data_IF_271554846291
#
_entry.id   IF_271554846291
#
_cell.length_a   1.000
_cell.length_b   1.000
_cell.length_c   1.000
_cell.angle_alpha   90.00
_cell.angle_beta   90.00
_cell.angle_gamma   90.00
#
_symmetry.space_group_name_H-M   'P 1'
#
loop_
_entity.id
_entity.type
_entity.pdbx_description
1 polymer ?
#
# COMPACT_ATOMS: atom_id res chain seq x y z
N UNK A 1 -32.88 46.57 8.90
CA UNK A 1 -31.76 45.71 8.46
C UNK A 1 -31.77 44.86 7.53
N UNK A 2 -31.68 45.13 6.29
CA UNK A 2 -31.27 44.84 4.73
C UNK A 2 -31.00 43.42 4.63
N UNK A 3 -32.07 43.05 3.96
CA UNK A 3 -32.46 41.65 2.96
C UNK A 3 -31.32 40.73 2.43
N UNK A 4 -30.25 41.66 2.06
CA UNK A 4 -29.00 41.44 1.29
C UNK A 4 -27.79 40.78 2.73
N UNK A 5 -28.33 41.27 3.82
CA UNK A 5 -27.19 40.86 4.80
C UNK A 5 -27.44 39.53 5.15
N UNK A 6 -29.11 39.58 5.42
CA UNK A 6 -29.90 37.84 5.60
C UNK A 6 -29.49 36.79 4.74
N UNK A 7 -28.86 37.35 3.41
CA UNK A 7 -28.46 36.11 2.06
C UNK A 7 -27.11 35.98 1.99
N UNK A 8 -26.41 36.86 2.55
CA UNK A 8 -24.85 36.48 3.06
C UNK A 8 -24.49 35.45 4.45
N UNK A 9 -25.12 35.60 4.98
CA UNK A 9 -25.40 34.52 6.00
C UNK A 9 -25.25 33.06 5.83
N UNK A 10 -26.46 33.03 5.07
CA UNK A 10 -27.40 31.76 4.46
C UNK A 10 -26.51 30.93 3.83
N UNK A 11 -25.84 31.65 2.65
CA UNK A 11 -24.62 31.22 2.16
C UNK A 11 -23.42 30.53 2.27
N UNK A 12 -22.99 31.31 3.54
CA UNK A 12 -22.10 30.90 4.16
C UNK A 12 -22.35 29.76 5.53
N UNK A 13 -23.20 29.38 6.20
CA UNK A 13 -23.43 28.32 6.55
C UNK A 13 -23.52 27.15 6.03
N UNK A 14 -24.02 26.60 4.75
CA UNK A 14 -24.11 25.40 3.87
C UNK A 14 -22.75 25.40 3.43
N UNK A 15 -22.00 26.19 3.48
CA UNK A 15 -20.39 25.70 3.12
C UNK A 15 -19.46 25.06 3.91
N UNK A 16 -19.85 24.91 5.35
CA UNK A 16 -19.36 24.19 6.21
C UNK A 16 -19.46 22.62 6.65
N UNK A 17 -20.29 22.09 5.50
CA UNK A 17 -20.88 21.08 5.83
C UNK A 17 -20.29 19.77 4.82
N UNK A 18 -19.55 20.27 3.84
CA UNK A 18 -18.85 19.32 3.39
C UNK A 18 -17.11 19.27 3.68
N UNK A 19 -16.91 18.71 4.36
CA UNK A 19 -16.12 17.85 5.34
C UNK A 19 -15.50 16.56 4.42
N UNK A 20 -14.74 16.63 4.12
CA UNK A 20 -14.25 14.66 3.57
C UNK A 20 -14.74 13.99 4.59
N UNK A 21 -16.10 13.08 4.01
CA UNK A 21 -16.41 12.15 4.64
C UNK A 21 -15.28 11.46 5.12
N UNK A 22 -14.76 10.88 6.36
CA UNK A 22 -13.98 10.11 6.46
C UNK A 22 -14.60 8.38 6.47
N UNK A 23 -14.83 7.84 5.57
CA UNK A 23 -14.98 5.81 5.55
C UNK A 23 -14.37 5.60 6.82
N UNK A 24 -15.12 5.18 7.83
CA UNK A 24 -14.33 4.61 9.02
C UNK A 24 -14.81 3.30 8.62
N UNK A 25 -13.45 2.65 8.03
CA UNK A 25 -13.61 0.80 8.71
C UNK A 25 -13.96 0.48 9.65
N UNK A 26 -14.90 -0.16 9.90
CA UNK A 26 -14.97 -1.07 11.21
C UNK A 26 -13.63 -1.93 11.29
N UNK A 27 -12.83 -2.93 10.36
CA UNK A 27 -12.05 -3.86 10.59
C UNK A 27 -11.35 -3.23 10.29
N UNK A 28 -9.88 -2.72 11.11
CA UNK A 28 -8.52 -2.29 10.74
C UNK A 28 -7.50 -2.96 10.82
N UNK A 29 -6.62 -3.46 10.40
CA UNK A 29 -5.27 -4.13 9.90
C UNK A 29 -4.17 -3.35 10.42
N UNK A 30 -3.42 -4.02 11.31
CA UNK A 30 -2.21 -3.10 12.13
C UNK A 30 -1.10 -2.26 10.96
N UNK A 31 -1.19 -2.59 10.03
CA UNK A 31 0.22 -2.25 9.41
C UNK A 31 -0.44 -2.16 7.69
N UNK A 32 0.49 -1.32 7.07
CA UNK A 32 -0.04 -1.24 5.72
C UNK A 32 0.41 -2.28 4.48
N UNK A 33 1.47 -3.23 4.89
CA UNK A 33 1.99 -4.25 4.01
C UNK A 33 2.28 -5.40 5.08
N UNK A 34 3.14 -6.40 4.72
CA UNK A 34 3.88 -7.67 5.29
C UNK A 34 4.55 -8.04 4.60
N UNK A 35 6.04 -8.21 5.61
CA UNK A 35 6.92 -8.74 5.13
C UNK A 35 7.10 -10.46 5.68
N UNK A 36 7.24 -11.21 5.42
CA UNK A 36 7.29 -12.74 5.79
C UNK A 36 8.56 -13.52 5.01
N UNK A 37 9.23 -14.10 6.16
CA UNK A 37 10.57 -14.32 5.53
C UNK A 37 10.75 -16.09 5.55
N UNK A 38 11.04 -16.45 4.34
CA UNK A 38 10.89 -17.81 4.58
C UNK A 38 11.26 -18.87 4.83
N UNK A 39 11.79 -18.92 5.93
CA UNK A 39 12.55 -19.65 7.39
C UNK A 39 11.42 -19.47 8.55
N UNK A 40 10.72 -18.27 8.43
CA UNK A 40 9.49 -17.91 9.24
C UNK A 40 8.11 -19.27 8.98
N UNK A 41 8.02 -19.80 9.66
CA UNK A 41 6.87 -20.76 9.61
C UNK A 41 5.22 -19.93 9.48
N UNK A 42 5.05 -18.55 10.35
CA UNK A 42 4.13 -17.77 10.29
C UNK A 42 4.30 -16.05 10.25
N UNK A 43 3.70 -15.44 9.90
CA UNK A 43 3.23 -13.92 10.73
C UNK A 43 2.06 -13.78 11.18
N UNK A 44 2.14 -12.95 11.97
CA UNK A 44 0.69 -12.51 12.72
C UNK A 44 0.76 -11.21 12.44
N UNK A 45 -0.84 -10.97 12.40
CA UNK A 45 -1.37 -9.62 11.91
C UNK A 45 -2.40 -9.63 12.59
N UNK A 46 -2.15 -8.16 13.14
CA UNK A 46 -3.13 -7.32 13.56
C UNK A 46 -4.36 -7.32 13.24
N UNK A 47 -5.64 -7.30 13.48
CA UNK A 47 -7.35 -6.86 13.37
C UNK A 47 -8.02 -5.76 14.46
N UNK A 48 -8.31 -4.80 14.49
CA UNK A 48 -8.95 -4.10 15.49
C UNK A 48 -11.12 -4.18 15.12
N UNK A 49 -11.25 -3.70 15.86
CA UNK A 49 -12.97 -3.82 15.53
C UNK A 49 -12.91 -1.95 15.87
N UNK A 50 -12.81 -1.09 15.21
CA UNK A 50 -13.17 0.31 15.67
C UNK A 50 -14.68 0.61 15.21
N UNK A 51 -15.26 -0.14 15.78
CA UNK A 51 -16.93 -0.33 15.61
C UNK A 51 -17.15 0.01 17.32
N UNK A 52 -17.69 0.89 17.95
CA UNK A 52 -18.15 1.00 19.09
C UNK A 52 -19.15 0.74 19.53
N UNK A 53 -19.86 -0.23 18.77
CA UNK A 53 -21.58 -0.87 19.69
C UNK A 53 -22.02 -2.25 18.93
N UNK A 54 -20.96 -2.31 17.58
CA UNK A 54 -21.35 -3.54 16.65
C UNK A 54 -20.48 -4.38 16.79
N UNK A 55 -20.77 -5.69 16.90
CA UNK A 55 -19.65 -7.20 16.45
C UNK A 55 -19.68 -7.24 14.30
N UNK A 56 -18.13 -7.32 14.13
CA UNK A 56 -18.04 -7.07 12.58
C UNK A 56 -17.27 -8.93 12.50
N UNK A 57 -18.23 -9.40 11.37
CA UNK A 57 -17.35 -10.53 11.31
C UNK A 57 -15.54 -10.23 10.05
N UNK A 58 -14.77 -10.84 10.68
CA UNK A 58 -13.44 -10.50 9.32
C UNK A 58 -13.89 -11.81 8.88
N UNK A 59 -13.49 -11.70 7.61
CA UNK A 59 -13.21 -12.88 6.25
C UNK A 59 -11.75 -12.72 6.12
N UNK A 60 -11.01 -13.77 5.96
CA UNK A 60 -9.16 -13.53 5.57
C UNK A 60 -8.60 -14.40 5.03
N UNK A 61 -7.86 -13.91 3.59
CA UNK A 61 -7.41 -15.09 2.85
C UNK A 61 -6.09 -14.22 1.95
N UNK A 62 -5.21 -15.12 1.24
CA UNK A 62 -4.28 -15.16 0.60
C UNK A 62 -4.44 -15.04 -1.17
N UNK A 63 -3.98 -14.16 -1.68
CA UNK A 63 -4.05 -14.45 -3.28
C UNK A 63 -2.64 -14.35 -3.92
N UNK A 64 -2.12 -14.94 -4.74
CA UNK A 64 -1.29 -14.55 -5.72
C UNK A 64 -1.08 -13.16 -6.47
N UNK A 65 0.46 -12.80 -7.05
CA UNK A 65 0.43 -11.90 -7.72
C UNK A 65 -0.54 -11.24 -8.74
N UNK A 66 -1.25 -12.60 -9.34
CA UNK A 66 -2.28 -12.00 -10.64
C UNK A 66 -3.87 -11.94 -9.83
N UNK A 67 -3.92 -11.89 -8.57
CA UNK A 67 -4.94 -11.34 -7.66
C UNK A 67 -5.77 -13.13 -7.46
N UNK A 68 -5.50 -13.83 -7.61
CA UNK A 68 -5.79 -15.22 -7.74
C UNK A 68 -5.83 -16.19 -6.08
N UNK A 69 -6.87 -16.16 -6.00
CA UNK A 69 -6.60 -17.21 -4.65
C UNK A 69 -5.85 -18.27 -4.57
N UNK A 70 -4.44 -18.77 -3.42
CA UNK A 70 -3.24 -19.00 -3.59
C UNK A 70 -3.50 -20.48 -2.63
N UNK A 71 -2.61 -21.72 -2.88
CA UNK A 71 -2.47 -22.61 -1.36
C UNK A 71 -1.01 -22.40 -0.87
N UNK A 72 -0.57 -21.97 -1.47
CA UNK A 72 1.12 -21.36 -0.70
C UNK A 72 0.99 -20.83 0.38
N UNK A 73 0.25 -19.73 0.51
CA UNK A 73 -0.20 -18.56 1.98
C UNK A 73 -1.37 -19.27 2.43
N UNK A 74 -1.59 -19.53 3.24
CA UNK A 74 -2.84 -19.73 4.35
C UNK A 74 -3.18 -18.80 5.20
N UNK A 75 -4.19 -17.74 5.32
CA UNK A 75 -4.45 -17.06 6.83
C UNK A 75 -5.82 -17.92 7.31
N UNK A 76 -5.42 -17.67 8.70
CA UNK A 76 -6.22 -19.06 9.90
C UNK A 76 -6.09 -17.39 10.94
N UNK A 77 -7.72 -17.56 11.58
CA UNK A 77 -8.74 -17.93 10.97
C UNK A 77 -9.43 -17.94 9.73
N UNK A 78 -9.50 -18.00 8.76
CA UNK A 78 -10.24 -17.74 7.41
C UNK A 78 -11.83 -16.93 7.66
N UNK A 79 -12.41 -17.32 8.33
CA UNK A 79 -13.65 -16.24 9.13
C UNK A 79 -13.54 -15.91 10.27
N UNK A 80 -13.24 -14.35 11.14
CA UNK A 80 -13.75 -14.54 12.59
C UNK A 80 -14.69 -13.81 13.35
N UNK A 81 -15.88 -13.82 14.27
CA UNK A 81 -16.03 -12.63 14.97
C UNK A 81 -15.16 -11.71 15.79
N UNK A 82 -15.35 -10.42 15.53
CA UNK A 82 -14.66 -9.64 16.62
C UNK A 82 -15.75 -8.69 17.14
N UNK A 83 -15.99 -8.84 18.51
CA UNK A 83 -16.90 -7.65 18.68
C UNK A 83 -16.53 -6.49 19.19
N UNK A 84 -17.52 -5.33 19.57
CA UNK A 84 -16.94 -4.07 19.49
C UNK A 84 -15.53 -3.45 20.35
N UNK A 85 -14.81 -2.42 19.79
CA UNK A 85 -13.94 -2.11 20.27
C UNK A 85 -12.73 -3.13 20.79
N UNK A 86 -13.05 -4.41 20.38
CA UNK A 86 -11.85 -5.57 20.18
C UNK A 86 -10.95 -5.80 19.70
N UNK A 87 -9.73 -6.51 19.96
CA UNK A 87 -8.95 -6.55 18.46
C UNK A 87 -8.72 -8.64 18.68
N UNK A 88 -8.20 -8.66 17.26
CA UNK A 88 -8.05 -10.60 17.18
C UNK A 88 -6.63 -10.43 16.08
N UNK A 89 -6.44 -11.60 15.86
CA UNK A 89 -5.34 -11.82 15.01
C UNK A 89 -5.67 -12.67 14.34
N UNK A 90 -4.84 -12.61 12.76
CA UNK A 90 -5.07 -13.57 11.85
C UNK A 90 -3.55 -14.31 11.55
N UNK A 91 -3.26 -14.84 11.11
CA UNK A 91 -2.00 -15.82 11.32
C UNK A 91 -1.86 -16.60 10.04
N UNK A 92 -0.54 -16.16 8.79
CA UNK A 92 -0.61 -16.16 7.59
C UNK A 92 0.58 -17.45 7.52
N UNK A 93 0.29 -18.39 7.16
CA UNK A 93 1.48 -19.86 7.49
C UNK A 93 1.62 -20.02 6.19
N UNK A 94 3.18 -20.72 5.80
CA UNK A 94 3.46 -21.03 4.43
C UNK A 94 3.12 -22.71 4.50
N UNK A 95 2.15 -22.91 3.29
CA UNK A 95 1.87 -24.80 3.63
C UNK A 95 2.90 -25.42 2.54
N UNK A 96 3.51 -26.38 3.31
CA UNK A 96 4.43 -27.42 2.98
C UNK A 96 3.86 -28.02 2.00
N UNK A 97 4.48 -28.24 0.90
CA UNK A 97 3.99 -29.25 -0.67
C UNK A 97 2.68 -28.97 -0.85
N UNK A 98 2.32 -27.75 -1.33
CA UNK A 98 1.31 -27.07 -1.69
C UNK A 98 0.66 -27.42 -3.43
N UNK A 99 1.88 -28.51 -3.45
CA UNK A 99 1.82 -28.48 -5.23
C UNK A 99 1.96 -27.48 -6.14
N UNK A 100 2.48 -26.21 -5.80
CA UNK A 100 2.37 -25.21 -6.50
C UNK A 100 4.01 -25.03 -7.00
N UNK A 101 3.84 -24.23 -7.98
CA UNK A 101 5.82 -24.01 -8.45
C UNK A 101 6.77 -23.41 -7.84
N UNK A 102 7.88 -24.04 -7.40
CA UNK A 102 8.77 -23.25 -6.57
C UNK A 102 9.01 -22.10 -6.06
N UNK A 103 9.14 -21.36 -5.55
CA UNK A 103 9.15 -19.89 -5.27
C UNK A 103 10.96 -19.83 -5.41
N UNK A 104 11.00 -18.32 -6.09
CA UNK A 104 12.77 -18.31 -6.14
C UNK A 104 13.05 -18.45 -4.69
N UNK A 105 14.35 -18.17 -4.92
CA UNK A 105 15.10 -17.77 -3.38
C UNK A 105 16.18 -16.78 -3.40
N UNK A 106 16.32 -16.55 -4.85
CA UNK A 106 16.87 -15.26 -5.15
C UNK A 106 16.27 -13.99 -4.92
N UNK A 107 15.36 -14.08 -4.73
CA UNK A 107 14.34 -12.91 -4.99
C UNK A 107 13.13 -12.97 -4.11
N UNK A 108 12.56 -11.61 -4.19
CA UNK A 108 11.55 -11.56 -3.32
C UNK A 108 9.74 -11.65 -4.31
N UNK A 109 8.94 -13.02 -3.56
CA UNK A 109 7.60 -13.19 -4.84
C UNK A 109 6.43 -12.29 -3.66
N UNK A 110 5.75 -11.80 -4.37
CA UNK A 110 4.73 -11.11 -4.31
C UNK A 110 3.57 -11.91 -4.00
N UNK A 111 2.62 -11.76 -2.87
CA UNK A 111 1.26 -12.36 -2.60
C UNK A 111 0.47 -10.79 -1.99
N UNK A 112 -1.00 -11.09 -2.08
CA UNK A 112 -1.76 -9.68 -1.74
C UNK A 112 -2.70 -10.89 0.23
N UNK A 113 -2.54 -9.78 0.96
CA UNK A 113 -3.59 -10.47 2.32
C UNK A 113 -4.72 -9.60 2.15
N UNK A 114 -5.90 -10.10 2.03
CA UNK A 114 -7.24 -9.58 1.56
C UNK A 114 -8.13 -9.87 3.20
N UNK A 115 -8.65 -8.80 3.97
CA UNK A 115 -9.60 -8.65 4.65
C UNK A 115 -10.93 -7.89 4.77
N UNK A 116 -11.95 -8.56 4.38
CA UNK A 116 -13.36 -8.41 4.06
C UNK A 116 -14.25 -8.33 5.42
N UNK A 117 -14.16 -6.83 5.92
CA UNK A 117 -15.08 -6.93 7.01
C UNK A 117 -16.78 -7.85 6.55
N UNK A 118 -17.81 -7.87 7.26
CA UNK A 118 -19.12 -8.25 7.45
C UNK A 118 -19.68 -7.65 7.96
N UNK A 119 -20.35 -6.39 8.23
CA UNK A 119 -21.44 -5.78 8.90
C UNK A 119 -22.61 -7.00 9.67
N UNK A 120 -22.85 -6.47 10.21
CA UNK A 120 -24.45 -7.26 11.12
C UNK A 120 -25.36 -6.96 10.50
N UNK A 121 -26.51 -7.57 10.25
CA UNK A 121 -27.61 -7.61 9.05
C UNK A 121 -28.72 -6.52 9.53
N UNK A 122 -28.81 -5.84 9.03
CA UNK A 122 -29.88 -4.22 9.83
C UNK A 122 -31.02 -4.96 10.24
N UNK A 123 -31.25 -4.19 11.50
CA UNK A 123 -32.58 -4.51 12.48
C UNK A 123 -33.59 -4.32 11.75
N UNK A 124 -33.50 -3.02 10.89
CA UNK A 124 -35.13 -2.65 10.23
C UNK A 124 -34.85 -3.22 8.52
N UNK A 125 -35.49 -4.50 8.27
CA UNK A 125 -35.57 -5.25 6.28
C UNK A 125 -36.70 -4.22 5.98
N UNK A 126 -37.59 -3.71 6.44
CA UNK A 126 -38.67 -2.76 5.57
C UNK A 126 -37.96 -1.23 5.09
N UNK A 127 -36.77 -1.06 5.54
CA UNK A 127 -36.15 0.15 4.87
C UNK A 127 -35.49 -0.46 3.82
N UNK A 128 -35.16 0.50 2.89
CA UNK A 128 -34.22 0.57 1.86
C UNK A 128 -32.48 1.49 2.17
N UNK A 129 -32.20 -0.14 2.80
CA UNK A 129 -30.77 0.37 3.55
C UNK A 129 -29.46 -0.07 2.18
N UNK A 130 -29.05 0.59 2.36
CA UNK A 130 -27.15 0.55 1.20
C UNK A 130 -26.40 0.51 2.34
N UNK A 131 -25.54 -0.94 2.59
CA UNK A 131 -24.63 -1.77 3.52
C UNK A 131 -23.39 -1.38 2.66
N UNK A 132 -22.70 -1.08 3.25
CA UNK A 132 -21.04 -0.89 3.14
C UNK A 132 -20.35 -1.85 3.22
N UNK A 133 -19.29 -2.76 2.89
CA UNK A 133 -18.54 -3.40 3.67
C UNK A 133 -16.94 -3.04 2.86
N UNK A 134 -16.07 -3.07 3.96
CA UNK A 134 -14.94 -2.79 3.10
C UNK A 134 -14.15 -3.50 3.25
N UNK A 135 -13.07 -4.01 1.92
CA UNK A 135 -12.04 -4.64 1.91
C UNK A 135 -10.36 -4.25 2.00
N UNK A 136 -10.01 -4.21 2.90
CA UNK A 136 -8.32 -4.05 2.61
C UNK A 136 -7.51 -5.48 1.93
N UNK A 137 -6.85 -4.67 1.15
CA UNK A 137 -5.72 -5.50 0.30
C UNK A 137 -4.65 -5.11 0.80
N UNK A 138 -3.41 -5.67 1.23
CA UNK A 138 -2.11 -5.95 1.39
C UNK A 138 -1.23 -6.50 0.93
N UNK A 139 -0.18 -5.39 0.60
CA UNK A 139 0.84 -6.28 0.00
C UNK A 139 1.61 -7.54 1.02
N UNK A 140 2.14 -8.78 0.72
CA UNK A 140 2.70 -9.73 1.57
C UNK A 140 3.83 -9.83 0.37
N UNK A 141 4.66 -9.84 0.81
CA UNK A 141 6.09 -10.32 0.33
C UNK A 141 7.58 -11.12 1.17
N UNK A 142 6.57 -12.38 0.37
CA UNK A 142 7.86 -13.60 0.90
C UNK A 142 9.05 -13.23 0.53
N UNK A 143 9.96 -13.16 1.38
CA UNK A 143 11.37 -12.48 1.67
C UNK A 143 12.03 -13.84 2.07
N UNK A 144 13.27 -14.43 0.53
CA UNK A 144 13.66 -15.61 0.80
C UNK A 144 14.88 -14.89 1.93
N UNK A 145 15.29 -16.03 2.97
CA UNK A 145 16.01 -15.61 4.24
C UNK A 145 17.36 -15.01 4.26
N UNK A 146 18.09 -15.64 2.75
CA UNK A 146 18.92 -15.37 2.66
C UNK A 146 19.43 -13.39 2.52
N UNK A 147 18.20 -13.06 1.96
CA UNK A 147 17.73 -11.39 2.04
C UNK A 147 16.93 -11.08 3.46
N UNK A 148 16.51 -11.67 4.25
CA UNK A 148 16.24 -10.96 5.41
C UNK A 148 17.10 -11.03 6.28
N UNK A 149 18.15 -11.16 6.65
CA UNK A 149 19.59 -10.53 6.89
C UNK A 149 20.16 -9.21 6.45
N UNK A 150 19.36 -9.27 5.27
CA UNK A 150 19.79 -7.59 4.80
C UNK A 150 18.44 -7.15 4.78
N UNK A 151 17.65 -7.16 5.33
CA UNK A 151 16.63 -6.21 5.70
C UNK A 151 16.25 -4.94 5.60
N UNK A 152 17.81 -4.02 5.95
CA UNK A 152 17.60 -2.71 6.28
C UNK A 152 18.55 -2.04 5.10
N UNK A 153 18.76 -2.55 3.78
CA UNK A 153 19.91 -2.17 3.08
C UNK A 153 19.40 -0.94 2.17
N UNK A 154 18.00 -0.62 2.16
CA UNK A 154 17.40 0.29 1.85
C UNK A 154 17.86 0.64 0.21
N UNK A 155 16.77 -0.68 -0.05
CA UNK A 155 16.85 -0.99 -1.83
C UNK A 155 16.94 0.08 -3.07
N UNK A 156 15.53 1.33 -2.01
CA UNK A 156 15.41 2.13 -3.36
C UNK A 156 16.98 2.80 -3.20
N UNK A 157 17.61 2.47 -2.58
CA UNK A 157 19.15 3.46 -3.12
C UNK A 157 19.51 3.10 -4.35
N UNK A 158 19.46 1.88 -4.66
CA UNK A 158 20.12 0.93 -6.02
C UNK A 158 19.15 1.46 -6.97
N UNK A 159 17.81 2.12 -7.03
CA UNK A 159 17.34 2.45 -8.39
C UNK A 159 17.86 3.45 -8.78
N UNK A 160 17.60 2.96 -10.61
CA UNK A 160 18.41 3.95 -11.24
C UNK A 160 16.77 4.48 -12.52
N UNK A 161 16.90 5.75 -12.83
CA UNK A 161 15.96 6.40 -13.31
C UNK A 161 16.43 7.18 -15.09
N UNK A 162 15.72 6.37 -16.05
CA UNK A 162 16.57 6.72 -17.08
C UNK A 162 15.25 7.50 -17.97
N UNK A 163 15.76 8.62 -18.32
CA UNK A 163 14.91 9.50 -19.27
C UNK A 163 14.63 9.26 -20.69
N UNK A 164 13.71 8.89 -21.03
CA UNK A 164 13.48 8.57 -22.43
C UNK A 164 12.14 9.27 -22.83
N UNK A 165 12.31 10.44 -23.71
CA UNK A 165 11.53 11.50 -24.05
C UNK A 165 10.37 11.99 -23.27
N UNK A 166 8.97 11.35 -23.33
CA UNK A 166 8.27 11.55 -22.55
C UNK A 166 7.76 10.82 -21.50
N UNK A 167 8.49 10.22 -20.96
CA UNK A 167 8.35 8.89 -20.22
C UNK A 167 9.84 8.54 -19.35
N UNK A 168 9.53 8.25 -18.03
CA UNK A 168 10.65 7.80 -17.57
C UNK A 168 11.25 6.59 -16.91
N UNK A 169 12.07 5.57 -17.34
CA UNK A 169 11.82 4.03 -17.25
C UNK A 169 12.81 3.99 -15.62
N UNK A 170 12.19 3.24 -14.64
CA UNK A 170 12.65 3.00 -13.10
C UNK A 170 13.24 1.64 -13.14
N UNK A 171 14.36 1.42 -13.18
CA UNK A 171 15.38 0.17 -13.18
C UNK A 171 15.60 -0.38 -12.02
N UNK A 172 15.19 -1.54 -11.38
CA UNK A 172 14.89 -2.41 -10.25
C UNK A 172 16.25 -3.08 -10.54
N UNK A 173 17.99 -2.94 -9.95
CA UNK A 173 18.72 -4.06 -10.36
C UNK A 173 18.49 -4.86 -8.60
N UNK A 174 17.59 -4.69 -7.77
CA UNK A 174 17.88 -5.70 -6.45
C UNK A 174 16.89 -6.80 -6.85
N UNK A 175 17.04 -7.66 -5.28
CA UNK A 175 16.14 -8.84 -5.18
C UNK A 175 14.83 -8.24 -4.51
N UNK A 176 14.11 -7.17 -4.23
CA UNK A 176 13.63 -6.69 -3.41
C UNK A 176 12.24 -5.59 -4.35
N UNK A 177 10.77 -5.85 -4.00
CA UNK A 177 10.06 -5.13 -4.64
C UNK A 177 10.32 -3.40 -4.27
N UNK A 178 10.05 -2.55 -5.06
CA UNK A 178 9.96 -1.35 -5.00
C UNK A 178 8.62 -0.55 -5.10
N UNK A 179 7.95 0.15 -4.07
CA UNK A 179 6.79 0.64 -4.14
C UNK A 179 7.36 2.13 -4.20
N UNK A 180 7.04 2.76 -5.14
CA UNK A 180 7.15 4.51 -5.63
C UNK A 180 5.38 4.81 -5.80
N UNK A 181 5.61 5.96 -4.82
CA UNK A 181 4.59 6.68 -4.43
C UNK A 181 4.95 8.15 -4.55
N UNK A 182 6.01 8.17 -4.86
CA UNK A 182 6.58 9.96 -5.35
C UNK A 182 7.37 9.90 -6.30
N UNK A 183 7.34 10.72 -7.24
CA UNK A 183 8.38 11.02 -8.02
C UNK A 183 8.23 13.03 -8.90
N UNK A 184 9.01 13.61 -8.39
CA UNK A 184 9.08 14.91 -8.44
C UNK A 184 10.49 15.92 -8.81
N UNK A 185 10.19 17.35 -8.75
CA UNK A 185 11.79 17.96 -8.98
C UNK A 185 11.55 18.46 -7.66
N UNK A 186 11.01 18.43 -6.41
CA UNK A 186 11.13 19.12 -5.17
C UNK A 186 9.79 17.72 -4.42
N UNK A 187 10.23 17.45 -3.27
CA UNK A 187 9.31 17.14 -1.97
C UNK A 187 8.13 17.57 -2.33
N UNK A 188 7.10 18.90 -2.54
CA UNK A 188 6.08 19.57 -2.97
C UNK A 188 5.56 19.46 -4.59
N UNK A 189 6.26 19.11 -5.36
CA UNK A 189 5.74 18.92 -6.62
C UNK A 189 6.10 17.35 -7.32
N UNK A 190 5.16 17.14 -7.64
CA UNK A 190 5.04 15.65 -8.66
C UNK A 190 5.87 15.98 -9.91
N UNK A 191 6.54 15.34 -10.91
CA UNK A 191 6.31 15.27 -12.49
C UNK A 191 5.33 15.04 -12.77
N UNK A 192 5.01 16.37 -14.06
CA UNK A 192 4.14 16.27 -14.75
C UNK A 192 3.76 14.17 -15.40
N UNK A 193 2.32 14.47 -15.14
CA UNK A 193 2.13 12.67 -15.70
C UNK A 193 2.43 11.60 -14.89
N UNK A 194 3.24 11.77 -13.87
CA UNK A 194 2.89 10.94 -12.89
C UNK A 194 1.86 10.95 -11.30
N UNK A 195 0.73 10.33 -11.98
CA UNK A 195 -0.58 10.54 -11.09
C UNK A 195 -0.76 9.47 -9.96
N UNK A 196 -0.28 8.14 -10.18
CA UNK A 196 -0.56 6.90 -9.47
C UNK A 196 0.89 6.46 -8.87
N UNK A 197 1.22 5.90 -7.89
CA UNK A 197 1.93 4.85 -7.66
C UNK A 197 2.40 3.84 -8.32
N UNK A 198 3.67 3.48 -8.10
CA UNK A 198 4.14 2.08 -8.54
C UNK A 198 4.95 1.43 -8.23
N UNK A 199 4.85 0.13 -8.14
CA UNK A 199 5.69 -1.10 -8.00
C UNK A 199 6.56 -1.44 -8.90
N UNK A 200 7.98 -1.37 -9.21
CA UNK A 200 8.81 -2.47 -9.52
C UNK A 200 9.59 -3.74 -9.39
N UNK A 201 9.04 -4.67 -9.51
CA UNK A 201 9.59 -6.25 -9.51
C UNK A 201 11.26 -6.06 -9.07
N UNK A 202 11.34 -7.14 -8.30
CA UNK A 202 13.13 -7.90 -8.71
C UNK A 202 13.64 -7.70 -10.03
N UNK A 203 14.81 -7.39 -9.68
CA UNK A 203 15.50 -7.51 -11.58
C UNK A 203 14.91 -7.08 -12.47
N UNK A 204 14.08 -5.54 -12.78
CA UNK A 204 13.32 -5.60 -13.58
C UNK A 204 13.26 -4.21 -13.84
N UNK A 205 12.22 -3.60 -14.79
CA UNK A 205 11.90 -1.97 -15.01
C UNK A 205 10.76 -1.84 -15.34
N UNK A 206 10.25 -0.72 -14.75
CA UNK A 206 8.72 -0.02 -14.82
C UNK A 206 9.06 1.11 -16.35
N UNK A 207 8.38 0.85 -17.15
CA UNK A 207 8.01 2.41 -17.43
C UNK A 207 6.79 3.60 -16.67
N UNK A 208 7.21 4.42 -16.75
CA UNK A 208 6.11 5.50 -15.87
C UNK A 208 5.96 6.96 -16.92
N UNK A 209 4.71 7.20 -17.43
CA UNK A 209 4.16 8.28 -17.66
C UNK A 209 4.75 9.49 -16.68
N UNK A 210 5.62 10.33 -17.15
CA UNK A 210 6.35 11.19 -15.84
C UNK A 210 7.29 11.98 -17.20
N UNK A 211 7.29 13.36 -17.25
CA UNK A 211 7.94 14.49 -18.39
C UNK A 211 8.91 15.07 -17.23
N UNK A 212 10.11 14.75 -17.09
CA UNK A 212 11.09 15.16 -17.15
C UNK A 212 11.59 16.76 -17.32
N UNK A 213 11.75 17.45 -17.04
CA UNK A 213 11.57 19.39 -17.96
C UNK A 213 13.12 19.21 -18.04
N UNK A 214 13.38 19.91 -19.30
CA UNK A 214 15.07 19.86 -19.83
C UNK A 214 15.71 20.53 -18.66
N UNK A 215 16.97 20.59 -18.31
CA UNK A 215 17.61 20.81 -17.42
C UNK A 215 17.50 20.57 -15.93
N UNK A 216 16.68 19.66 -15.94
CA UNK A 216 16.24 19.16 -14.70
C UNK A 216 17.69 18.33 -14.13
N UNK A 217 18.75 18.88 -13.16
CA UNK A 217 19.74 18.04 -12.85
C UNK A 217 19.17 17.43 -11.11
N UNK A 218 17.97 17.43 -10.67
CA UNK A 218 17.56 16.87 -9.60
C UNK A 218 16.37 16.52 -9.75
N UNK A 219 16.40 15.14 -8.94
CA UNK A 219 14.44 14.80 -8.89
C UNK A 219 14.18 14.15 -7.52
N UNK A 220 13.18 14.04 -6.71
CA UNK A 220 13.13 13.21 -5.53
C UNK A 220 11.97 12.33 -5.84
N UNK A 221 12.56 10.81 -4.97
CA UNK A 221 11.68 10.16 -5.49
C UNK A 221 11.35 9.36 -4.15
N UNK A 222 10.42 9.31 -3.70
CA UNK A 222 9.30 8.98 -2.69
C UNK A 222 9.26 7.17 -2.49
N UNK A 223 9.65 6.29 -2.10
CA UNK A 223 9.09 5.42 -1.95
C UNK A 223 8.73 4.60 -0.17
N UNK A 224 7.82 4.16 -0.29
CA UNK A 224 7.44 2.99 0.93
C UNK A 224 8.32 1.79 1.34
N UNK A 225 8.48 2.63 2.41
CA UNK A 225 9.19 1.10 3.34
C UNK A 225 8.99 -0.18 3.89
N UNK A 226 9.46 -1.06 4.27
CA UNK A 226 8.64 -2.40 5.01
C UNK A 226 8.06 -1.94 6.07
N UNK A 227 8.02 -0.97 6.67
CA UNK A 227 7.54 -0.15 8.26
C UNK A 227 6.10 0.42 7.65
N UNK A 228 6.12 0.96 6.45
CA UNK A 228 4.66 1.58 5.68
C UNK A 228 5.19 3.12 5.58
N UNK A 229 5.93 3.46 6.12
CA UNK A 229 6.73 4.83 6.23
C UNK A 229 7.43 5.42 4.70
N UNK A 230 6.75 6.73 4.24
CA UNK A 230 7.19 7.21 3.07
C UNK A 230 8.70 7.59 3.48
N UNK A 231 9.54 7.38 2.60
CA UNK A 231 10.76 7.54 2.77
C UNK A 231 11.08 8.65 1.11
N UNK A 232 11.75 10.12 1.19
CA UNK A 232 11.78 11.01 0.30
C UNK A 232 13.30 10.50 -0.23
N UNK A 233 13.88 10.34 -1.45
CA UNK A 233 15.33 10.10 -1.43
C UNK A 233 15.79 11.14 -2.89
N UNK A 234 17.18 12.19 -2.64
CA UNK A 234 17.58 12.84 -3.76
C UNK A 234 17.56 12.02 -4.79
N UNK A 235 17.99 12.30 -6.08
CA UNK A 235 18.86 11.56 -7.24
C UNK A 235 19.31 13.18 -7.90
N UNK A 236 20.53 12.93 -8.36
CA UNK A 236 20.80 13.49 -9.25
C UNK A 236 21.02 13.06 -10.57
N UNK A 237 20.63 13.67 -11.62
CA UNK A 237 20.46 13.64 -13.07
C UNK A 237 21.46 13.75 -13.73
N UNK A 238 22.03 12.74 -14.87
CA UNK A 238 23.75 13.47 -15.43
C UNK A 238 23.00 12.49 -16.87
N UNK A 239 22.88 13.42 -17.81
CA UNK A 239 22.91 12.27 -19.16
C UNK A 239 21.34 12.28 -19.44
N UNK A 240 20.31 11.95 -18.83
CA UNK A 240 19.04 11.58 -18.81
C UNK A 240 19.18 10.24 -17.59
N UNK A 241 20.32 10.15 -16.91
CA UNK A 241 20.33 8.80 -15.82
C UNK A 241 20.23 9.55 -14.86
N UNK A 242 19.08 8.99 -13.90
CA UNK A 242 19.12 9.53 -12.03
C UNK A 242 19.20 8.64 -11.42
N UNK A 243 20.44 9.10 -10.61
CA UNK A 243 21.08 7.69 -9.32
C UNK A 243 21.19 8.31 -8.31
N UNK A 244 20.52 7.64 -6.69
CA UNK A 244 20.36 8.22 -5.76
C UNK A 244 21.66 9.18 -5.18
N UNK A 245 21.16 10.24 -4.36
CA UNK A 245 22.19 11.08 -3.87
C UNK A 245 22.46 10.36 -2.23
N UNK A 246 21.15 11.39 -1.72
CA UNK A 246 20.69 10.95 -0.05
C UNK A 246 19.35 10.60 -0.21
N UNK A 247 19.24 10.35 1.29
CA UNK A 247 17.98 10.50 1.65
C UNK A 247 18.05 11.76 2.33
N UNK A 248 16.60 12.45 1.88
CA UNK A 248 16.10 13.62 2.64
C UNK A 248 15.41 13.61 4.46
N UNK A 249 15.90 13.98 5.03
CA UNK A 249 15.60 13.80 6.66
C UNK A 249 14.37 15.13 6.66
N UNK A 250 13.41 14.79 7.51
CA UNK A 250 11.98 15.85 7.77
C UNK A 250 13.61 17.01 9.01
#
# INVERSE_FOLDING_TARGET
MNNRQKAGLIAALVTALAGPGVSQAAINVDRTRIIMSSDAKAVSVGLSNESRDQPYLAQSWVEDSQGKATNVLIALPPLQRIDAGKKSRVRIMRVQNSGATPLPADRESLFYFNVREIPPAPEDKSKNILQLATQSQLKLFLRPASLAAEGSAAPEQKLEVLQSGRTLTLKNPTPYYITLVWLGQSPKQKLAGFKEGTMVAPFSSQTVNAVLPAGTDRIVVGNVDDYGAMRMNRFTCTAGECTFRERIHD
#
